data_IF_347368706186
#
_entry.id   IF_347368706186
#
_cell.length_a   1.000
_cell.length_b   1.000
_cell.length_c   1.000
_cell.angle_alpha   90.00
_cell.angle_beta   90.00
_cell.angle_gamma   90.00
#
_symmetry.space_group_name_H-M   'P 1'
#
loop_
_entity.id
_entity.type
_entity.pdbx_description
1 polymer ?
#
# COMPACT_ATOMS: atom_id res chain seq x y z
N UNK A 1 15.85 1.00 -15.19
CA UNK A 1 14.71 0.54 -14.36
C UNK A 1 15.32 0.85 -13.10
N UNK A 2 15.10 2.08 -12.24
CA UNK A 2 15.25 2.14 -10.86
C UNK A 2 14.13 1.70 -9.93
N UNK A 3 14.17 0.85 -9.23
CA UNK A 3 13.66 0.34 -8.49
C UNK A 3 13.58 0.87 -7.49
N UNK A 4 12.97 2.18 -6.94
CA UNK A 4 12.40 2.98 -6.04
C UNK A 4 11.45 2.50 -5.22
N UNK A 5 10.57 1.41 -4.82
CA UNK A 5 9.49 1.62 -4.35
C UNK A 5 8.84 2.30 -3.29
N UNK A 6 8.11 3.67 -4.59
CA UNK A 6 7.74 4.92 -3.88
C UNK A 6 6.40 4.75 -3.48
N UNK A 7 5.73 3.62 -3.44
CA UNK A 7 4.69 3.59 -3.07
C UNK A 7 3.90 2.34 -3.39
N UNK A 8 3.64 0.92 -2.41
CA UNK A 8 2.51 0.14 -2.66
C UNK A 8 1.00 0.39 -2.41
N UNK A 9 -0.03 0.95 -3.16
CA UNK A 9 -1.25 1.73 -3.68
C UNK A 9 -1.61 0.01 -3.24
N UNK A 10 -3.20 0.29 -2.13
CA UNK A 10 -3.95 -0.47 -1.57
C UNK A 10 -4.93 -1.03 -2.73
N UNK A 11 -5.38 -2.08 -2.76
CA UNK A 11 -7.02 -2.45 -3.57
C UNK A 11 -8.03 -2.92 -2.46
N UNK A 12 -9.16 -3.00 -2.44
CA UNK A 12 -9.87 -2.84 -1.36
C UNK A 12 -11.42 -3.75 -2.13
N UNK A 13 -11.56 -4.68 -1.35
CA UNK A 13 -12.88 -5.30 -1.45
C UNK A 13 -13.75 -4.37 -0.62
N UNK A 14 -14.88 -3.95 -0.94
CA UNK A 14 -15.90 -2.98 0.07
C UNK A 14 -17.57 -3.65 -0.83
N UNK A 15 -18.12 -3.71 0.76
CA UNK A 15 -19.13 -4.23 0.55
C UNK A 15 -20.22 -3.21 0.79
N UNK A 16 -21.49 -3.09 0.38
CA UNK A 16 -22.28 -2.08 0.99
C UNK A 16 -22.70 -2.65 2.70
N UNK A 17 -22.42 -1.83 3.50
CA UNK A 17 -22.85 -1.63 4.91
C UNK A 17 -24.42 -2.17 5.46
N UNK A 18 -25.12 -1.37 4.53
CA UNK A 18 -26.84 -1.87 5.28
C UNK A 18 -27.32 -3.43 4.31
N UNK A 19 -26.44 -3.97 3.26
CA UNK A 19 -26.66 -5.06 2.79
C UNK A 19 -25.74 -6.57 3.78
N UNK A 20 -24.98 -5.96 4.40
CA UNK A 20 -23.85 -6.49 5.15
C UNK A 20 -24.52 -6.79 6.96
N UNK A 21 -25.13 -5.64 6.88
CA UNK A 21 -25.62 -5.81 8.59
C UNK A 21 -27.16 -6.37 8.64
N UNK A 22 -27.82 -6.66 7.39
CA UNK A 22 -28.96 -7.27 7.29
C UNK A 22 -28.74 -8.66 7.06
N UNK A 23 -27.36 -9.49 6.91
CA UNK A 23 -26.99 -10.98 7.26
C UNK A 23 -27.48 -11.08 8.44
N UNK A 24 -27.82 -12.58 8.99
CA UNK A 24 -27.46 -12.91 9.86
C UNK A 24 -26.37 -13.04 10.66
N UNK A 25 -25.87 -12.79 11.80
CA UNK A 25 -24.64 -12.35 12.30
C UNK A 25 -23.65 -13.81 11.64
N UNK A 26 -24.14 -14.83 12.48
CA UNK A 26 -23.29 -16.12 11.80
C UNK A 26 -22.70 -16.30 10.32
N UNK A 27 -23.46 -15.28 9.38
CA UNK A 27 -23.41 -14.97 7.93
C UNK A 27 -22.28 -13.67 7.80
N UNK A 28 -22.43 -12.90 8.82
CA UNK A 28 -21.11 -11.85 9.00
C UNK A 28 -20.63 -12.29 9.15
N UNK A 29 -20.02 -13.13 10.47
CA UNK A 29 -18.66 -13.42 11.00
C UNK A 29 -18.18 -14.54 10.26
N UNK A 30 -18.87 -15.55 9.67
CA UNK A 30 -18.42 -16.19 8.32
C UNK A 30 -17.47 -15.17 7.24
N UNK A 31 -18.40 -14.15 6.82
CA UNK A 31 -17.65 -12.89 5.96
C UNK A 31 -16.39 -12.35 6.02
N UNK A 32 -16.53 -11.79 7.11
CA UNK A 32 -15.29 -11.38 8.03
C UNK A 32 -14.04 -12.26 8.22
N UNK A 33 -14.44 -13.30 8.89
CA UNK A 33 -13.38 -14.64 8.94
C UNK A 33 -12.75 -14.66 7.23
N UNK A 34 -13.47 -15.09 6.16
CA UNK A 34 -12.83 -15.52 4.90
C UNK A 34 -12.25 -14.27 4.39
N UNK A 35 -12.66 -12.72 4.73
CA UNK A 35 -11.94 -11.37 4.36
C UNK A 35 -10.69 -11.77 5.32
N UNK A 36 -10.50 -11.79 6.46
CA UNK A 36 -9.56 -12.23 7.26
C UNK A 36 -8.03 -13.13 6.43
N UNK A 37 -8.99 -14.25 6.17
CA UNK A 37 -7.78 -15.25 5.80
C UNK A 37 -7.29 -14.51 4.20
N UNK A 38 -8.12 -13.89 3.34
CA UNK A 38 -7.32 -13.98 2.10
C UNK A 38 -7.16 -12.39 2.01
N UNK A 39 -7.24 -11.84 3.40
CA UNK A 39 -6.30 -10.45 3.64
C UNK A 39 -4.52 -10.78 3.68
N UNK A 40 -4.65 -11.57 4.62
CA UNK A 40 -3.22 -12.41 4.91
C UNK A 40 -2.64 -12.85 3.80
N UNK A 41 -3.32 -14.19 2.89
CA UNK A 41 -2.89 -14.67 1.74
C UNK A 41 -2.71 -13.39 0.49
N UNK A 42 -3.69 -13.13 0.59
CA UNK A 42 -2.86 -12.00 -0.78
C UNK A 42 -1.86 -10.44 -0.43
N UNK A 43 -1.18 -10.41 0.91
CA UNK A 43 -0.13 -9.96 1.46
C UNK A 43 1.10 -11.11 0.66
N UNK A 44 0.86 -12.07 1.11
CA UNK A 44 2.20 -12.97 0.71
C UNK A 44 1.79 -12.53 -0.44
N UNK A 45 0.73 -13.29 -1.68
CA UNK A 45 0.49 -12.83 -3.09
C UNK A 45 1.26 -11.99 -3.50
N UNK A 46 1.38 -10.74 -3.27
CA UNK A 46 1.55 -9.38 -3.64
C UNK A 46 3.28 -9.11 -3.49
N UNK A 47 3.71 -9.50 -2.91
CA UNK A 47 5.20 -9.69 -2.08
C UNK A 47 5.69 -10.74 -3.46
N UNK A 48 5.08 -12.01 -3.55
CA UNK A 48 5.19 -13.16 -4.56
C UNK A 48 5.56 -12.21 -5.88
N UNK A 49 3.99 -11.71 -6.46
CA UNK A 49 4.25 -11.10 -7.29
C UNK A 49 5.35 -10.15 -7.89
N UNK A 50 5.57 -9.50 -7.07
CA UNK A 50 6.73 -8.25 -7.35
C UNK A 50 7.91 -8.55 -7.38
N UNK A 51 8.71 -9.51 -6.88
CA UNK A 51 9.52 -10.40 -7.09
C UNK A 51 9.75 -11.50 -8.10
N UNK A 52 8.01 -11.55 -8.92
CA UNK A 52 8.23 -12.40 -9.90
C UNK A 52 8.30 -11.65 -11.39
N UNK A 53 7.87 -10.45 -10.90
CA UNK A 53 7.74 -9.19 -11.95
C UNK A 53 9.02 -8.64 -12.68
N UNK A 54 9.83 -8.65 -10.79
CA UNK A 54 11.43 -8.11 -11.35
C UNK A 54 11.99 -9.12 -11.82
N UNK A 55 11.63 -10.34 -11.70
CA UNK A 55 12.75 -11.64 -12.37
C UNK A 55 12.28 -11.40 -13.95
N UNK A 56 11.34 -11.45 -14.52
CA UNK A 56 10.65 -11.24 -15.54
C UNK A 56 11.36 -10.02 -16.27
N UNK A 57 11.14 -8.72 -15.60
CA UNK A 57 11.35 -8.03 -16.55
C UNK A 57 13.12 -7.79 -16.90
N UNK A 58 14.05 -8.75 -15.73
CA UNK A 58 15.53 -9.44 -16.08
C UNK A 58 15.57 -10.10 -17.20
N UNK A 59 15.22 -11.31 -17.40
CA UNK A 59 14.82 -12.09 -18.09
C UNK A 59 14.56 -11.42 -19.55
N UNK A 60 13.79 -10.41 -19.64
CA UNK A 60 13.39 -9.96 -20.89
C UNK A 60 14.54 -8.94 -20.75
N UNK A 61 15.73 -9.00 -20.66
CA UNK A 61 16.84 -8.13 -20.62
C UNK A 61 16.82 -6.60 -20.25
N UNK A 62 16.02 -6.08 -19.05
CA UNK A 62 15.45 -4.95 -18.54
C UNK A 62 17.03 -4.66 -17.42
N UNK A 63 17.82 -3.97 -17.67
CA UNK A 63 18.65 -3.81 -16.05
C UNK A 63 17.59 -3.24 -15.35
N UNK A 64 17.90 -3.53 -13.95
CA UNK A 64 17.09 -3.27 -12.73
C UNK A 64 17.89 -2.94 -11.96
N UNK A 65 18.20 -1.82 -11.42
CA UNK A 65 19.01 -1.29 -10.66
C UNK A 65 17.71 -0.35 -9.40
N UNK A 66 18.62 -1.29 -8.06
CA UNK A 66 18.02 -1.08 -6.60
C UNK A 66 18.45 -0.67 -5.63
N UNK A 67 19.94 -0.09 -5.95
CA UNK A 67 20.62 0.91 -5.44
C UNK A 67 19.97 2.87 -5.94
N UNK A 68 19.43 3.38 -5.49
CA UNK A 68 18.85 4.75 -5.94
C UNK A 68 20.46 5.66 -5.50
N UNK A 69 20.89 6.41 -6.02
CA UNK A 69 21.66 7.33 -5.41
C UNK A 69 21.39 8.33 -4.65
N UNK A 70 22.42 9.11 -3.74
CA UNK A 70 21.91 9.67 -2.54
C UNK A 70 21.38 11.05 -2.91
N UNK A 71 21.82 11.45 -4.51
CA UNK A 71 21.13 13.03 -5.17
C UNK A 71 19.72 12.49 -4.79
N UNK A 72 19.49 11.54 -5.85
CA UNK A 72 17.78 11.36 -6.21
C UNK A 72 17.27 10.91 -4.86
N UNK A 73 17.41 10.23 -3.68
CA UNK A 73 16.88 9.97 -3.02
C UNK A 73 16.66 10.97 -2.04
N UNK A 74 17.35 12.40 -2.01
CA UNK A 74 17.17 13.60 -1.46
C UNK A 74 16.45 14.58 -2.13
N UNK A 75 16.46 14.40 -4.09
CA UNK A 75 15.21 15.25 -4.59
C UNK A 75 13.80 14.37 -4.42
N UNK A 76 13.54 13.12 -4.20
CA UNK A 76 12.27 12.36 -4.03
C UNK A 76 11.64 12.76 -2.66
N UNK A 77 12.87 12.22 -1.22
CA UNK A 77 12.06 13.42 -0.52
C UNK A 77 11.90 14.94 -0.33
N UNK A 78 12.73 15.72 -1.10
CA UNK A 78 12.35 17.11 -1.00
C UNK A 78 10.91 17.47 -1.35
N UNK A 79 10.68 16.03 -2.89
CA UNK A 79 9.22 16.65 -3.67
C UNK A 79 8.48 15.66 -2.58
N UNK A 80 8.36 14.75 -2.38
CA UNK A 80 7.22 14.13 -1.17
C UNK A 80 6.80 14.86 0.11
N UNK A 81 7.91 15.94 0.63
CA UNK A 81 7.09 16.37 1.45
C UNK A 81 6.17 17.82 1.47
N UNK A 82 6.76 18.43 0.26
CA UNK A 82 5.14 19.36 -0.34
C UNK A 82 3.75 18.32 -0.60
N UNK A 83 4.25 17.47 -1.16
CA UNK A 83 2.67 16.47 -1.05
C UNK A 83 2.08 16.43 0.06
N UNK A 84 3.18 15.78 1.34
CA UNK A 84 2.46 15.60 2.45
C UNK A 84 2.11 16.63 2.92
N UNK A 85 2.20 17.88 3.23
CA UNK A 85 2.05 19.34 3.70
C UNK A 85 0.48 19.34 3.00
N UNK A 86 0.55 19.15 1.91
CA UNK A 86 -0.79 19.66 1.53
C UNK A 86 -1.75 18.41 1.80
N UNK A 87 -1.22 17.32 1.45
CA UNK A 87 -2.17 16.21 2.29
C UNK A 87 -2.78 16.32 3.38
N UNK A 88 -1.35 16.57 4.33
CA UNK A 88 -1.89 17.07 5.83
C UNK A 88 -2.69 17.88 6.12
N UNK A 89 -2.60 19.53 5.21
CA UNK A 89 -3.65 20.11 5.29
C UNK A 89 -5.28 19.85 5.00
N UNK A 90 -5.51 18.96 3.81
CA UNK A 90 -6.15 18.70 3.67
C UNK A 90 -7.18 17.18 3.86
N UNK A 91 -6.30 16.32 4.75
CA UNK A 91 -6.69 15.99 5.63
C UNK A 91 -6.95 15.72 7.30
N UNK A 92 -6.67 16.75 7.45
CA UNK A 92 -7.49 17.15 9.04
C UNK A 92 -6.69 16.36 10.01
N UNK A 93 -7.19 16.45 11.37
CA UNK A 93 -6.76 16.24 12.31
C UNK A 93 -6.45 14.52 12.40
N UNK A 94 -7.85 13.69 12.35
CA UNK A 94 -7.18 12.23 11.85
C UNK A 94 -6.17 12.10 11.19
N UNK A 95 -6.34 12.52 9.54
CA UNK A 95 -5.08 12.82 8.86
C UNK A 95 -3.95 12.83 9.78
N UNK A 96 -3.48 13.93 10.18
CA UNK A 96 -2.34 13.90 10.88
C UNK A 96 -1.91 13.28 11.95
N UNK A 97 -2.97 12.59 12.80
CA UNK A 97 -2.85 11.67 14.21
C UNK A 97 -2.29 10.18 12.86
N UNK A 98 -2.83 9.75 12.17
CA UNK A 98 -2.36 8.50 11.38
C UNK A 98 -0.83 8.59 10.97
N UNK A 99 -0.68 10.03 10.15
CA UNK A 99 0.60 10.45 9.81
C UNK A 99 1.42 10.58 11.00
N UNK A 100 1.29 10.77 12.13
CA UNK A 100 1.92 10.66 13.04
C UNK A 100 2.70 9.35 13.91
N UNK A 101 1.20 8.96 14.03
CA UNK A 101 0.85 7.15 14.20
C UNK A 101 2.24 6.15 12.92
N UNK A 102 2.07 6.63 11.92
CA UNK A 102 3.12 5.85 11.31
C UNK A 102 4.11 6.09 11.16
N UNK A 103 4.72 7.41 11.26
CA UNK A 103 5.97 8.20 11.12
C UNK A 103 6.94 7.87 12.75
N UNK A 104 6.56 8.21 13.72
CA UNK A 104 6.68 8.19 15.33
C UNK A 104 7.08 9.49 14.83
N UNK A 105 6.24 10.77 14.81
CA UNK A 105 7.10 12.37 15.18
C UNK A 105 5.91 12.75 15.54
#
# INVERSE_FOLDING_TARGET
>A
FHRINYAYPLNMVIVNKAMFERLPKDVQEAVLAAAKQVEEEQWKNSKKADLASELALKNHGMTVVKNISPELKEAMKAAAKKLWDKWLALAGEEGKAIFKEYFGE
#
